data_IF_794900182825
#
_entry.id   IF_794900182825
#
_cell.length_a   1.000
_cell.length_b   1.000
_cell.length_c   1.000
_cell.angle_alpha   90.00
_cell.angle_beta   90.00
_cell.angle_gamma   90.00
#
_symmetry.space_group_name_H-M   'P 1'
#
loop_
_entity.id
_entity.type
_entity.pdbx_description
1 polymer ?
#
# COMPACT_ATOMS: atom_id res chain seq x y z
N UNK A 1 1.27 16.90 1.64
CA UNK A 1 0.51 16.03 1.03
C UNK A 1 0.68 15.02 2.44
N UNK A 2 -0.98 14.40 1.83
CA UNK A 2 -1.42 13.37 3.15
C UNK A 2 -0.65 11.99 2.88
N UNK A 3 -0.02 11.72 3.70
CA UNK A 3 0.91 10.02 3.74
C UNK A 3 0.10 9.14 3.98
N UNK A 4 0.02 7.65 3.04
CA UNK A 4 -0.81 6.83 3.25
C UNK A 4 -0.23 5.80 4.29
N UNK A 5 -0.50 6.38 6.14
CA UNK A 5 -0.28 5.52 7.21
C UNK A 5 -0.43 3.84 7.04
N UNK A 6 -1.61 3.48 6.25
CA UNK A 6 -1.94 1.72 6.49
C UNK A 6 -1.11 1.46 5.55
N UNK A 7 -0.41 1.89 4.33
CA UNK A 7 0.73 1.21 3.55
C UNK A 7 2.18 0.77 4.90
N UNK A 8 2.45 1.83 4.97
CA UNK A 8 3.51 2.11 6.59
C UNK A 8 3.30 0.92 7.21
N UNK A 9 1.74 1.02 7.94
CA UNK A 9 1.62 -0.22 9.02
C UNK A 9 1.60 -1.42 8.62
N UNK A 10 0.76 -1.85 7.34
CA UNK A 10 1.09 -3.44 6.72
C UNK A 10 2.81 -3.74 6.55
N UNK A 11 3.28 -2.92 5.97
CA UNK A 11 5.08 -3.03 5.94
C UNK A 11 5.39 -3.27 7.25
N UNK A 12 4.81 -2.12 8.49
CA UNK A 12 5.92 -2.62 9.62
C UNK A 12 4.90 -4.26 10.57
N UNK A 13 4.17 -4.00 9.95
CA UNK A 13 3.31 -5.73 10.42
C UNK A 13 4.09 -6.76 10.41
N UNK A 14 4.83 -6.92 9.22
CA UNK A 14 5.76 -7.58 8.40
C UNK A 14 7.10 -7.29 8.62
N UNK A 15 7.39 -6.72 9.28
CA UNK A 15 8.99 -6.25 9.93
C UNK A 15 9.78 -6.08 8.34
N UNK A 16 9.12 -5.17 7.25
CA UNK A 16 9.70 -5.45 5.97
C UNK A 16 10.44 -4.20 5.49
N UNK A 17 11.46 -3.87 5.16
CA UNK A 17 12.58 -2.83 4.99
C UNK A 17 10.90 -1.88 3.29
N UNK A 18 11.48 -0.60 3.47
CA UNK A 18 10.52 -0.38 2.07
C UNK A 18 11.06 -1.25 0.44
N UNK A 19 11.92 -1.32 0.46
CA UNK A 19 13.03 -2.58 -0.76
C UNK A 19 12.37 -3.59 -0.34
N UNK A 20 12.27 -4.26 0.36
CA UNK A 20 11.60 -5.70 0.58
C UNK A 20 10.32 -5.98 0.40
N UNK A 21 9.35 -4.84 0.48
CA UNK A 21 7.62 -4.70 0.35
C UNK A 21 8.00 -4.34 -1.08
N UNK A 22 8.60 -3.80 -1.65
CA UNK A 22 8.37 -3.04 -3.00
C UNK A 22 8.73 -4.56 -4.14
N UNK A 23 9.52 -5.26 -3.43
CA UNK A 23 10.42 -6.59 -4.19
C UNK A 23 9.00 -7.34 -4.04
N UNK A 24 8.59 -7.40 -2.75
CA UNK A 24 7.28 -8.33 -2.52
C UNK A 24 6.25 -8.38 -4.00
N UNK A 25 5.90 -6.81 -4.21
CA UNK A 25 4.89 -6.38 -4.65
C UNK A 25 5.15 -6.19 -6.46
N UNK A 26 6.31 -6.40 -6.61
CA UNK A 26 7.06 -6.33 -8.07
C UNK A 26 7.25 -5.00 -8.24
N UNK A 27 7.40 -4.17 -7.84
CA UNK A 27 7.58 -2.98 -8.35
C UNK A 27 8.88 -2.12 -7.71
N UNK A 28 9.44 -1.05 -8.44
CA UNK A 28 10.41 -0.08 -8.05
C UNK A 28 10.29 0.35 -7.00
N UNK A 29 10.95 0.30 -5.67
CA UNK A 29 11.46 1.14 -4.54
C UNK A 29 10.82 2.31 -4.57
N UNK A 30 11.30 3.21 -4.97
CA UNK A 30 10.83 4.50 -5.89
C UNK A 30 9.13 4.55 -6.17
N UNK A 31 8.53 3.75 -6.88
CA UNK A 31 7.00 3.80 -6.70
C UNK A 31 6.50 3.24 -5.47
N UNK A 32 6.73 2.38 -4.98
CA UNK A 32 6.02 2.01 -3.40
C UNK A 32 6.52 3.33 -2.63
N UNK A 33 7.68 3.90 -2.27
CA UNK A 33 8.32 4.85 -1.69
C UNK A 33 6.92 6.33 -1.91
N UNK A 34 6.63 6.37 -3.39
CA UNK A 34 6.06 7.22 -4.21
C UNK A 34 4.25 7.55 -3.17
N UNK A 35 3.93 5.67 -3.25
CA UNK A 35 2.58 5.19 -2.66
C UNK A 35 2.50 5.73 -1.18
N UNK A 36 3.07 5.56 -0.21
CA UNK A 36 3.61 5.57 0.63
C UNK A 36 3.40 6.98 1.31
N UNK A 37 3.86 7.80 0.45
CA UNK A 37 4.06 9.10 0.38
C UNK A 37 2.72 10.21 0.56
N UNK A 38 2.03 9.39 -0.50
CA UNK A 38 0.84 10.32 -1.12
C UNK A 38 1.20 10.79 -2.54
N UNK A 39 1.95 10.70 -2.91
CA UNK A 39 2.35 11.34 -4.16
C UNK A 39 1.61 10.93 -5.36
N UNK A 40 2.21 9.69 -5.28
CA UNK A 40 1.40 8.97 -6.26
C UNK A 40 0.09 7.97 -6.05
N UNK A 41 -0.77 7.49 -6.89
CA UNK A 41 -1.63 6.87 -6.50
C UNK A 41 -1.10 5.73 -8.12
N UNK A 42 -1.35 4.01 -7.82
CA UNK A 42 -1.35 3.17 -8.36
C UNK A 42 -2.28 3.53 -9.32
N UNK A 43 -2.32 3.04 -10.93
CA UNK A 43 -3.50 2.63 -11.74
C UNK A 43 -4.48 1.60 -11.02
N UNK A 44 -5.39 1.18 -11.51
CA UNK A 44 -6.47 0.83 -11.18
C UNK A 44 -5.99 -1.43 -11.31
N UNK A 45 -4.69 -0.97 -12.29
CA UNK A 45 -4.43 -2.61 -12.36
C UNK A 45 -3.53 -2.84 -11.31
N UNK A 46 -2.57 -2.00 -11.22
CA UNK A 46 -1.77 -2.35 -10.37
C UNK A 46 -2.22 -2.16 -8.62
N UNK A 47 -3.43 -1.02 -8.43
CA UNK A 47 -3.82 -1.26 -7.13
C UNK A 47 -4.56 -2.82 -6.66
N UNK A 48 -4.73 -3.35 -7.84
CA UNK A 48 -5.79 -4.88 -7.66
C UNK A 48 -4.66 -5.79 -7.73
N UNK A 49 -3.71 -5.49 -8.42
CA UNK A 49 -2.62 -6.76 -8.12
C UNK A 49 -1.62 -6.65 -6.76
N UNK A 50 -1.92 -5.08 -6.08
CA UNK A 50 -0.85 -5.21 -4.82
C UNK A 50 -2.51 -5.71 -3.56
N UNK A 51 -3.30 -5.32 -4.23
CA UNK A 51 -4.34 -5.75 -3.03
C UNK A 51 -4.77 -6.87 -3.17
N UNK A 52 -4.24 -7.90 -3.76
CA UNK A 52 -4.52 -9.03 -3.82
C UNK A 52 -3.02 -9.68 -3.18
N UNK A 53 -1.66 -9.14 -3.36
CA UNK A 53 -1.05 -9.89 -2.66
C UNK A 53 -0.98 -9.17 -0.61
N UNK A 54 -1.71 -8.35 -0.92
CA UNK A 54 -1.89 -7.68 0.51
C UNK A 54 -2.99 -8.49 1.65
N UNK A 55 -4.05 -9.10 0.18
CA UNK A 55 -5.40 -9.39 0.89
C UNK A 55 -6.32 -8.19 1.52
N UNK A 56 -6.52 -6.83 0.53
CA UNK A 56 -6.98 -5.75 1.03
C UNK A 56 -8.20 -5.03 -0.10
N UNK A 57 -8.71 -4.41 0.16
CA UNK A 57 -9.94 -3.95 -0.77
C UNK A 57 -8.74 -3.06 -1.74
N UNK A 58 -8.74 -3.29 -2.99
CA UNK A 58 -7.66 -1.97 -4.05
C UNK A 58 -8.46 -0.65 -4.08
N UNK A 59 -9.21 -0.62 -3.84
CA UNK A 59 -10.51 0.71 -3.64
C UNK A 59 -9.50 1.08 -2.55
N UNK A 60 -9.17 1.12 -1.55
CA UNK A 60 -8.16 1.75 -0.41
C UNK A 60 -7.63 2.75 -0.93
N UNK A 61 -6.87 2.50 -2.06
CA UNK A 61 -5.83 3.64 -3.14
C UNK A 61 -6.44 5.21 -3.13
N UNK A 62 -7.96 4.68 -3.21
CA UNK A 62 -8.74 5.64 -4.24
C UNK A 62 -9.48 6.37 -2.85
N UNK A 63 -10.26 5.62 -2.22
CA UNK A 63 -10.97 5.32 -0.82
C UNK A 63 -10.30 7.03 0.24
N UNK A 64 -11.29 8.27 0.38
CA UNK A 64 -10.50 8.95 1.43
C UNK A 64 -11.66 8.70 2.48
N UNK A 65 -10.83 8.11 3.24
CA UNK A 65 -11.16 7.55 4.60
C UNK A 65 -12.49 6.90 4.70
N UNK A 66 -12.25 5.05 4.90
CA UNK A 66 -11.82 4.94 6.90
C UNK A 66 -11.45 3.72 6.89
N UNK A 67 -10.44 3.85 7.55
CA UNK A 67 -9.91 2.19 8.38
C UNK A 67 -10.76 1.93 9.92
N UNK A 68 -11.69 1.36 9.52
CA UNK A 68 -12.13 0.60 10.40
C UNK A 68 -11.47 -0.69 10.21
N UNK A 69 -10.60 -0.88 11.03
CA UNK A 69 -9.92 -2.49 11.31
C UNK A 69 -11.04 -3.23 11.52
N UNK A 70 -11.38 -4.30 10.54
CA UNK A 70 -11.82 -5.59 10.73
C UNK A 70 -10.91 -6.80 11.17
N UNK A 71 -10.39 -6.53 12.43
CA UNK A 71 -9.48 -8.05 12.92
C UNK A 71 -11.18 -8.80 12.96
N UNK A 72 -10.91 -10.32 12.32
CA UNK A 72 -11.53 -11.54 13.45
C UNK A 72 -10.70 -12.38 12.73
#
# INVERSE_FOLDING_TARGET
MKQRKWLKEIRETKNMTQSNFAELLNVPVTTYASWEQGVRTPSVDKAKEVAEILNIKWTIFFDHQVLETSSK
#
